data_IF_140408241509
#
_entry.id   IF_140408241509
#
_cell.length_a   1.000
_cell.length_b   1.000
_cell.length_c   1.000
_cell.angle_alpha   90.00
_cell.angle_beta   90.00
_cell.angle_gamma   90.00
#
_symmetry.space_group_name_H-M   'P 1'
#
loop_
_entity.id
_entity.type
_entity.pdbx_description
1 polymer ?
#
# COMPACT_ATOMS: atom_id res chain seq x y z
N UNK A 1 8.06 29.39 10.45
CA UNK A 1 7.88 28.66 9.77
C UNK A 1 8.85 27.82 8.94
N UNK A 2 8.86 26.49 8.90
CA UNK A 2 9.85 26.02 7.97
C UNK A 2 9.06 25.21 7.17
N UNK A 3 9.57 25.47 6.18
CA UNK A 3 8.97 24.58 4.91
C UNK A 3 10.06 23.00 4.70
N UNK A 4 8.94 21.92 4.48
CA UNK A 4 9.76 21.03 4.72
C UNK A 4 9.89 20.33 3.38
N UNK A 5 10.70 20.41 2.74
CA UNK A 5 11.28 19.79 1.20
C UNK A 5 11.93 18.50 1.41
N UNK A 6 11.23 17.48 0.43
CA UNK A 6 11.51 16.42 0.51
C UNK A 6 12.23 15.93 -0.72
N UNK A 7 13.58 15.66 -0.68
CA UNK A 7 14.65 14.91 -1.44
C UNK A 7 14.57 13.41 -1.15
N UNK A 8 13.89 12.98 -2.37
CA UNK A 8 13.86 11.45 -2.31
C UNK A 8 15.03 11.07 -3.58
N UNK A 9 15.77 10.28 -2.98
CA UNK A 9 16.68 10.00 -3.18
C UNK A 9 16.66 8.45 -4.55
N UNK A 10 16.40 8.74 -5.78
CA UNK A 10 16.27 7.39 -7.02
C UNK A 10 15.25 6.54 -6.95
N UNK A 11 14.92 7.93 -8.26
CA UNK A 11 14.21 7.64 -9.59
C UNK A 11 12.46 7.59 -9.39
N UNK A 12 12.53 8.74 -9.68
CA UNK A 12 11.49 9.32 -10.86
C UNK A 12 9.88 8.39 -10.65
N UNK A 13 9.08 8.76 -9.81
CA UNK A 13 7.48 9.04 -10.27
C UNK A 13 6.75 7.63 -10.67
N UNK A 14 5.97 7.18 -9.42
CA UNK A 14 5.09 7.20 -9.27
C UNK A 14 4.04 8.46 -9.19
N UNK A 15 4.44 9.43 -9.77
CA UNK A 15 3.60 10.83 -10.11
C UNK A 15 2.33 10.12 -10.39
N UNK A 16 1.50 10.11 -9.96
CA UNK A 16 0.27 10.25 -10.69
C UNK A 16 -0.61 10.54 -11.95
N UNK A 17 -0.57 9.14 -12.86
CA UNK A 17 -1.34 9.22 -13.79
C UNK A 17 -2.56 9.33 -13.56
N UNK A 18 -3.33 10.39 -13.69
CA UNK A 18 -5.01 11.12 -13.24
C UNK A 18 -5.82 9.74 -13.40
N UNK A 19 -5.91 9.08 -12.50
CA UNK A 19 -7.01 8.00 -12.38
C UNK A 19 -7.93 8.32 -11.47
N UNK A 20 -8.96 9.18 -11.86
CA UNK A 20 -10.17 9.18 -11.22
C UNK A 20 -10.78 8.05 -11.22
N UNK A 21 -11.06 7.32 -10.47
CA UNK A 21 -11.79 6.26 -10.02
C UNK A 21 -13.55 6.70 -9.77
N UNK A 22 -14.07 6.23 -11.00
CA UNK A 22 -15.61 6.83 -10.72
C UNK A 22 -15.77 6.01 -9.32
N UNK A 23 -17.02 6.70 -8.80
CA UNK A 23 -18.17 6.45 -7.55
C UNK A 23 -18.66 5.04 -8.14
N UNK A 24 -18.68 4.41 -6.74
CA UNK A 24 -19.65 3.29 -7.17
C UNK A 24 -18.67 2.14 -7.78
N UNK A 25 -17.15 2.04 -7.61
CA UNK A 25 -16.43 1.08 -8.08
C UNK A 25 -15.66 0.75 -6.42
N UNK A 26 -15.63 -0.67 -6.89
CA UNK A 26 -14.62 -1.44 -5.62
C UNK A 26 -12.84 -1.35 -5.61
N UNK A 27 -12.43 -0.57 -5.02
CA UNK A 27 -10.71 -0.88 -4.72
C UNK A 27 -10.57 -2.33 -3.61
N UNK A 28 -9.10 -2.97 -4.43
CA UNK A 28 -8.59 -3.88 -3.69
C UNK A 28 -6.90 -3.78 -3.62
N UNK A 29 -6.45 -3.50 -2.60
CA UNK A 29 -5.07 -3.40 -2.15
C UNK A 29 -4.08 -4.87 -2.35
N UNK A 30 -3.43 -4.36 -3.59
CA UNK A 30 -2.07 -6.05 -3.84
C UNK A 30 -0.85 -4.99 -3.57
N UNK A 31 -0.65 -5.73 -2.35
CA UNK A 31 1.53 -5.28 -2.37
C UNK A 31 2.61 -6.69 -2.36
N UNK A 32 3.26 -6.46 -3.21
CA UNK A 32 4.19 -7.61 -3.05
C UNK A 32 5.18 -7.37 -2.32
N UNK A 33 6.09 -8.04 -1.40
CA UNK A 33 7.20 -7.85 -1.18
C UNK A 33 7.69 -8.78 -1.60
N UNK A 34 9.35 -8.42 -1.45
CA UNK A 34 10.82 -9.51 -1.95
C UNK A 34 11.85 -9.36 -1.08
N UNK A 35 12.68 -10.67 -0.74
CA UNK A 35 13.43 -10.41 0.64
C UNK A 35 14.44 -10.22 -0.33
N UNK A 36 15.12 -9.03 -0.13
CA UNK A 36 16.65 -8.32 -0.77
C UNK A 36 17.79 -8.93 0.44
N UNK A 37 17.45 -9.81 1.39
CA UNK A 37 18.45 -10.30 2.33
C UNK A 37 19.31 -11.58 2.01
N UNK A 38 20.09 -11.86 1.78
CA UNK A 38 21.42 -12.57 2.08
C UNK A 38 20.45 -14.16 2.82
N UNK A 39 19.28 -14.15 3.90
CA UNK A 39 19.18 -14.92 4.28
C UNK A 39 17.39 -14.98 4.67
N UNK A 40 16.85 -16.38 4.59
CA UNK A 40 15.26 -16.94 5.51
C UNK A 40 14.93 -15.84 5.97
N UNK A 41 13.73 -15.00 5.44
CA UNK A 41 13.21 -13.84 6.33
C UNK A 41 11.62 -14.54 6.24
N UNK A 42 10.90 -14.06 7.81
CA UNK A 42 9.79 -13.35 7.61
C UNK A 42 9.26 -12.57 7.67
N UNK A 43 8.12 -12.32 6.43
CA UNK A 43 7.69 -11.14 5.89
C UNK A 43 6.18 -10.76 6.01
N UNK A 44 6.25 -9.49 7.37
CA UNK A 44 4.98 -9.37 7.47
C UNK A 44 4.69 -7.74 6.99
N UNK A 45 2.79 -7.62 7.06
CA UNK A 45 2.50 -6.33 6.75
C UNK A 45 1.46 -5.75 7.42
N UNK A 46 1.12 -4.79 7.49
CA UNK A 46 -0.13 -4.15 7.75
C UNK A 46 -0.70 -3.54 6.99
N UNK A 47 -1.48 -3.37 6.51
CA UNK A 47 -2.61 -1.44 5.95
C UNK A 47 -3.51 -1.27 6.31
N UNK A 48 -4.16 0.21 6.27
CA UNK A 48 -4.83 1.05 6.59
C UNK A 48 -5.32 1.40 5.11
N UNK A 49 -6.81 1.41 4.91
CA UNK A 49 -7.91 2.26 3.76
C UNK A 49 -8.31 2.88 4.65
N UNK A 50 -8.41 4.32 4.09
CA UNK A 50 -9.44 5.31 4.50
C UNK A 50 -9.68 6.66 3.49
N UNK A 51 -11.12 6.07 3.34
CA UNK A 51 -11.84 7.34 3.17
C UNK A 51 -11.73 8.75 2.69
N UNK A 52 -11.92 10.08 2.08
CA UNK A 52 -11.90 10.99 1.87
C UNK A 52 -11.86 11.69 3.02
N UNK A 53 -12.98 11.15 4.01
CA UNK A 53 -13.23 11.70 5.68
C UNK A 53 -12.89 11.16 6.83
N UNK A 54 -11.71 10.37 6.46
CA UNK A 54 -11.14 9.96 7.37
C UNK A 54 -11.68 8.30 7.79
N UNK A 55 -12.67 8.03 7.44
CA UNK A 55 -12.99 6.56 7.70
C UNK A 55 -12.26 5.46 7.16
N UNK A 56 -12.49 4.29 8.40
CA UNK A 56 -11.56 3.25 7.82
C UNK A 56 -12.23 2.07 6.41
N UNK A 57 -11.91 2.31 5.56
CA UNK A 57 -12.56 1.16 4.74
C UNK A 57 -12.10 -0.03 4.99
N UNK A 58 -10.78 -0.08 5.15
CA UNK A 58 -10.24 -1.76 4.85
C UNK A 58 -9.06 -1.25 6.01
N UNK A 59 -9.13 -2.41 6.42
CA UNK A 59 -7.57 -2.93 7.39
C UNK A 59 -7.23 -4.51 7.41
N UNK A 60 -5.91 -4.50 7.12
CA UNK A 60 -5.44 -5.54 6.86
C UNK A 60 -3.94 -5.84 7.53
N UNK A 61 -3.59 -7.26 7.87
CA UNK A 61 -2.83 -7.74 8.49
C UNK A 61 -2.06 -8.98 8.18
N UNK A 62 -1.00 -9.19 7.33
CA UNK A 62 -1.01 -11.01 7.44
C UNK A 62 0.71 -11.24 7.36
N UNK A 63 1.15 -12.37 8.17
CA UNK A 63 2.71 -12.69 8.13
C UNK A 63 2.62 -13.95 7.13
N UNK A 64 3.47 -13.51 6.31
CA UNK A 64 4.57 -15.06 5.50
C UNK A 64 5.38 -15.37 6.00
N UNK A 65 5.98 -16.56 5.97
CA UNK A 65 6.94 -17.33 6.39
C UNK A 65 7.98 -17.85 5.46
N UNK A 66 9.09 -17.97 5.54
CA UNK A 66 9.91 -18.62 4.97
C UNK A 66 10.51 -18.65 3.75
N UNK A 67 10.53 -17.03 2.98
CA UNK A 67 11.16 -16.71 1.88
C UNK A 67 12.70 -16.65 1.97
N UNK A 68 13.30 -17.26 1.15
CA UNK A 68 14.75 -17.57 1.18
C UNK A 68 15.18 -15.94 0.14
N UNK A 69 16.61 -15.73 0.17
CA UNK A 69 17.10 -14.58 -0.57
C UNK A 69 16.53 -14.80 -2.41
N UNK A 70 15.37 -13.30 -2.22
CA UNK A 70 15.23 -13.13 -3.52
C UNK A 70 13.66 -13.54 -3.82
N UNK A 71 13.22 -14.66 -2.60
CA UNK A 71 12.02 -14.66 -3.19
C UNK A 71 11.00 -13.76 -2.82
N UNK A 72 9.84 -13.88 -3.42
CA UNK A 72 8.80 -12.83 -3.43
C UNK A 72 7.32 -13.31 -2.41
N UNK A 73 6.53 -12.32 -2.38
CA UNK A 73 5.33 -12.65 -1.67
C UNK A 73 4.33 -11.82 -1.84
N UNK A 74 2.79 -12.38 -2.03
CA UNK A 74 1.74 -11.29 -2.26
C UNK A 74 1.25 -11.13 -1.40
N UNK A 75 0.61 -9.91 -1.05
CA UNK A 75 0.08 -9.75 -0.15
C UNK A 75 -1.34 -9.26 -0.54
N UNK A 76 -2.45 -9.96 -0.48
CA UNK A 76 -3.84 -9.55 -1.04
C UNK A 76 -5.32 -9.24 0.16
N UNK A 77 -5.60 -7.75 0.13
CA UNK A 77 -6.27 -7.38 0.84
C UNK A 77 -7.92 -7.59 0.64
N UNK A 78 -8.72 -7.24 1.50
CA UNK A 78 -10.23 -7.43 1.25
C UNK A 78 -10.49 -6.04 -0.04
N UNK A 79 -11.82 -6.05 -0.82
CA UNK A 79 -12.49 -4.82 -1.29
C UNK A 79 -13.03 -4.26 -0.48
N UNK A 80 -12.82 -3.07 -0.91
CA UNK A 80 -13.90 -2.19 -0.52
C UNK A 80 -14.53 -1.04 -1.52
N UNK A 81 -15.31 -0.24 -0.98
CA UNK A 81 -16.17 0.47 -2.07
C UNK A 81 -15.53 1.82 -2.09
N UNK A 82 -15.27 2.69 -3.67
CA UNK A 82 -14.77 3.72 -3.47
C UNK A 82 -15.97 4.60 -3.91
N UNK A 83 -17.09 4.66 -3.16
CA UNK A 83 -18.48 5.44 -2.90
C UNK A 83 -18.14 6.78 -2.61
N UNK A 84 -17.24 7.33 -2.06
CA UNK A 84 -17.34 9.15 -1.89
C UNK A 84 -16.12 9.56 -2.91
N UNK A 85 -16.45 11.07 -3.18
CA UNK A 85 -15.45 11.96 -4.09
C UNK A 85 -14.42 12.27 -2.92
N UNK A 86 -13.31 12.10 -3.65
CA UNK A 86 -12.16 12.91 -2.71
C UNK A 86 -10.87 11.77 -3.05
N UNK A 87 -9.50 12.29 -2.10
CA UNK A 87 -8.59 11.27 -2.07
C UNK A 87 -8.96 10.02 -1.13
N UNK A 88 -9.16 8.88 -1.19
CA UNK A 88 -8.59 7.70 -0.47
C UNK A 88 -7.07 7.79 -0.46
N UNK A 89 -6.93 7.31 1.19
CA UNK A 89 -5.34 6.95 1.46
C UNK A 89 -5.15 5.54 1.95
N UNK A 90 -3.55 5.13 1.48
CA UNK A 90 -3.24 3.53 1.84
C UNK A 90 -2.17 4.05 3.10
N UNK A 91 -2.23 3.77 4.15
CA UNK A 91 -0.68 3.73 4.80
C UNK A 91 -0.57 2.37 5.12
N UNK A 92 0.55 1.54 4.64
CA UNK A 92 1.05 -0.05 4.92
C UNK A 92 2.59 0.28 5.39
N UNK A 93 2.29 -0.30 6.59
CA UNK A 93 3.89 -0.53 7.40
C UNK A 93 3.86 -2.10 7.26
N UNK A 94 5.46 -2.40 7.52
CA UNK A 94 6.52 -3.39 6.82
C UNK A 94 7.04 -3.82 7.62
#
# INVERSE_FOLDING_TARGET
MIALEVISPSYKGLQALASSVPIGQSGLVHITGRNDTSVTQAMGISWLVRDPEGGVVEEYSDWSYGHGPGDDHQFIGGRFDIDKAGIYTLKADL
#
